data_IF_706289819485
#
_entry.id   IF_706289819485
#
_cell.length_a   1.000
_cell.length_b   1.000
_cell.length_c   1.000
_cell.angle_alpha   90.00
_cell.angle_beta   90.00
_cell.angle_gamma   90.00
#
_symmetry.space_group_name_H-M   'P 1'
#
loop_
_entity.id
_entity.type
_entity.pdbx_description
1 polymer ?
#
# COMPACT_ATOMS: atom_id res chain seq x y z
N UNK A 1 20.01 37.28 -1.18
CA UNK A 1 18.63 36.53 -0.95
C UNK A 1 17.92 35.64 -1.76
N UNK A 2 18.14 34.09 -2.35
CA UNK A 2 17.73 33.39 -2.98
C UNK A 2 15.65 33.63 -3.05
N UNK A 3 15.43 33.93 -3.79
CA UNK A 3 13.49 34.40 -3.96
C UNK A 3 13.14 32.77 -4.33
N UNK A 4 11.83 33.05 -3.91
CA UNK A 4 10.95 31.77 -3.83
C UNK A 4 10.51 30.88 -5.38
N UNK A 5 11.24 32.26 -6.27
CA UNK A 5 10.86 32.08 -7.84
C UNK A 5 12.37 31.56 -8.65
N UNK A 6 13.10 31.08 -7.32
CA UNK A 6 14.57 30.49 -8.09
C UNK A 6 14.62 28.97 -8.13
N UNK A 7 14.96 28.72 -9.49
CA UNK A 7 15.15 27.36 -9.90
C UNK A 7 15.34 26.61 -8.55
N UNK A 8 16.43 26.61 -7.65
CA UNK A 8 16.66 25.46 -6.98
C UNK A 8 15.83 24.90 -5.99
N UNK A 9 14.89 26.17 -5.39
CA UNK A 9 13.30 25.33 -4.77
C UNK A 9 12.51 24.18 -5.63
N UNK A 10 12.29 24.53 -6.81
CA UNK A 10 11.81 23.48 -7.26
C UNK A 10 12.83 22.03 -7.56
N UNK A 11 13.70 22.03 -7.83
CA UNK A 11 14.52 20.93 -7.62
C UNK A 11 13.83 19.61 -6.62
N UNK A 12 13.87 19.74 -5.17
CA UNK A 12 13.44 19.48 -4.06
C UNK A 12 11.89 19.33 -4.42
N UNK A 13 10.93 20.19 -4.84
CA UNK A 13 9.43 19.88 -4.88
C UNK A 13 9.30 18.67 -5.96
N UNK A 14 10.10 18.47 -7.11
CA UNK A 14 10.03 17.92 -8.25
C UNK A 14 10.39 16.27 -7.73
N UNK A 15 11.72 16.54 -6.63
CA UNK A 15 12.10 14.86 -6.69
C UNK A 15 11.13 14.30 -5.26
N UNK A 16 10.34 15.59 -4.71
CA UNK A 16 9.54 15.07 -3.73
C UNK A 16 8.10 14.71 -4.28
N UNK A 17 7.79 15.25 -5.26
CA UNK A 17 6.86 15.16 -6.05
C UNK A 17 6.49 13.37 -6.65
N UNK A 18 7.75 13.46 -7.40
CA UNK A 18 8.44 12.12 -7.61
C UNK A 18 8.07 10.69 -6.80
N UNK A 19 8.82 10.88 -5.80
CA UNK A 19 8.94 10.33 -5.03
C UNK A 19 7.11 9.77 -4.26
N UNK A 20 6.65 11.17 -4.16
CA UNK A 20 5.09 10.58 -3.66
C UNK A 20 4.51 10.18 -4.83
N UNK A 21 4.42 10.40 -5.52
CA UNK A 21 4.08 9.69 -6.97
C UNK A 21 4.30 8.20 -6.96
N UNK A 22 5.35 7.63 -6.78
CA UNK A 22 5.74 6.23 -6.33
C UNK A 22 5.18 5.95 -5.08
N UNK A 23 5.20 6.01 -4.34
CA UNK A 23 4.86 5.61 -3.11
C UNK A 23 3.26 5.42 -3.18
N UNK A 24 2.72 6.50 -3.92
CA UNK A 24 0.86 6.40 -3.95
C UNK A 24 0.61 5.35 -4.91
N UNK A 25 1.67 5.20 -5.94
CA UNK A 25 0.79 4.43 -6.97
C UNK A 25 1.18 2.60 -6.87
N UNK A 26 2.91 2.52 -6.01
CA UNK A 26 2.98 1.07 -5.67
C UNK A 26 1.68 0.44 -4.73
N UNK A 27 1.24 0.86 -3.43
CA UNK A 27 0.13 0.04 -3.00
C UNK A 27 -1.09 0.36 -3.85
N UNK A 28 -1.60 1.06 -4.88
CA UNK A 28 -2.53 0.78 -5.83
C UNK A 28 -2.60 -0.55 -6.66
N UNK A 29 -1.10 -0.45 -7.11
CA UNK A 29 -0.69 -1.61 -8.14
C UNK A 29 -0.96 -2.76 -7.10
N UNK A 30 -0.10 -3.09 -5.92
CA UNK A 30 -0.32 -4.20 -5.52
C UNK A 30 -1.80 -4.62 -4.48
N UNK A 31 -2.93 -3.50 -4.45
CA UNK A 31 -4.36 -3.60 -3.76
C UNK A 31 -4.76 -4.57 -5.40
N UNK A 32 -4.76 -4.14 -6.38
CA UNK A 32 -5.08 -4.62 -7.57
C UNK A 32 -4.87 -6.37 -7.63
N UNK A 33 -3.67 -6.80 -7.42
CA UNK A 33 -3.25 -7.86 -7.32
C UNK A 33 -3.90 -8.79 -5.87
N UNK A 34 -4.33 -8.48 -5.18
CA UNK A 34 -4.64 -9.06 -3.69
C UNK A 34 -6.10 -9.19 -4.45
N UNK A 35 -6.76 -8.11 -5.07
CA UNK A 35 -7.99 -8.53 -5.33
C UNK A 35 -8.45 -9.74 -6.37
N UNK A 36 -6.99 -9.68 -7.24
CA UNK A 36 -7.00 -10.96 -8.27
C UNK A 36 -7.04 -11.97 -7.78
N UNK A 37 -6.27 -12.39 -6.79
CA UNK A 37 -5.83 -13.64 -5.90
C UNK A 37 -7.19 -13.82 -4.96
N UNK A 38 -7.95 -13.18 -4.29
CA UNK A 38 -9.15 -13.45 -4.28
C UNK A 38 -10.03 -14.26 -5.16
N UNK A 39 -10.11 -13.25 -6.34
CA UNK A 39 -10.64 -13.63 -7.10
C UNK A 39 -10.43 -15.53 -7.94
N UNK A 40 -8.85 -15.54 -8.23
CA UNK A 40 -8.84 -16.88 -8.20
C UNK A 40 -8.86 -17.97 -7.26
N UNK A 41 -9.30 -17.49 -6.29
CA UNK A 41 -9.64 -18.27 -5.21
C UNK A 41 -11.05 -18.60 -4.69
N UNK A 42 -11.80 -17.67 -5.18
CA UNK A 42 -13.05 -18.08 -4.68
C UNK A 42 -13.96 -18.31 -5.99
N UNK A 43 -13.52 -17.41 -6.87
CA UNK A 43 -14.20 -17.25 -8.40
C UNK A 43 -15.59 -16.03 -8.02
N UNK A 44 -15.51 -14.85 -6.74
CA UNK A 44 -15.98 -13.94 -6.58
C UNK A 44 -14.98 -12.71 -6.29
N UNK A 45 -15.83 -12.01 -7.71
CA UNK A 45 -15.29 -10.19 -7.67
C UNK A 45 -16.05 -9.87 -6.71
N UNK A 46 -14.91 -9.40 -5.43
CA UNK A 46 -15.10 -8.56 -4.13
C UNK A 46 -14.11 -7.07 -3.71
N UNK A 47 -13.90 -6.69 -4.85
CA UNK A 47 -13.50 -5.36 -4.82
C UNK A 47 -13.72 -4.63 -4.19
N UNK A 48 -15.22 -4.45 -3.59
CA UNK A 48 -15.59 -2.80 -2.87
C UNK A 48 -15.14 -3.33 -1.58
N UNK A 49 -15.11 -4.61 -1.03
CA UNK A 49 -15.14 -4.34 0.06
C UNK A 49 -13.48 -4.19 0.78
N UNK A 50 -12.56 -4.95 -0.70
CA UNK A 50 -10.73 -4.75 -0.63
C UNK A 50 -10.91 -2.85 -0.84
N UNK A 51 -11.35 -2.54 -1.17
CA UNK A 51 -10.97 -0.74 -1.79
C UNK A 51 -11.55 -0.22 -0.50
N UNK A 52 -13.30 -0.84 0.45
CA UNK A 52 -13.27 -0.30 1.79
C UNK A 52 -12.49 -0.32 2.94
N UNK A 53 -11.99 -1.70 3.19
CA UNK A 53 -10.82 -1.57 3.89
C UNK A 53 -9.70 -0.73 4.25
N UNK A 54 -9.00 -1.04 2.38
CA UNK A 54 -7.85 -0.57 1.76
C UNK A 54 -8.13 1.17 2.63
N UNK A 55 -8.85 1.76 2.24
CA UNK A 55 -9.58 2.94 2.29
C UNK A 55 -9.58 3.51 3.67
N UNK A 56 -10.29 2.47 4.59
CA UNK A 56 -10.75 2.43 6.40
C UNK A 56 -9.21 2.60 6.88
N UNK A 57 -7.62 1.62 6.81
CA UNK A 57 -6.99 1.63 7.22
C UNK A 57 -5.78 2.75 6.77
N UNK A 58 -5.98 3.35 5.60
CA UNK A 58 -5.14 4.82 4.99
C UNK A 58 -5.65 5.83 6.08
N UNK A 59 -6.93 5.70 6.38
CA UNK A 59 -7.85 7.00 7.13
C UNK A 59 -7.66 6.63 8.42
N UNK A 60 -7.55 5.37 9.10
CA UNK A 60 -7.24 4.98 10.46
C UNK A 60 -5.27 5.52 10.68
N UNK A 61 -4.90 5.29 9.64
CA UNK A 61 -3.29 5.60 9.89
C UNK A 61 -2.99 7.23 9.89
N UNK A 62 -3.76 7.45 8.76
CA UNK A 62 -3.60 9.39 9.00
C UNK A 62 -4.23 9.84 10.31
N UNK A 63 -5.29 8.88 10.71
CA UNK A 63 -5.80 9.81 11.58
C UNK A 63 -4.44 9.40 13.01
N UNK A 64 -4.08 8.62 13.10
CA UNK A 64 -3.04 8.00 14.29
C UNK A 64 -1.70 8.82 13.96
N UNK A 65 -1.38 9.19 12.64
CA UNK A 65 -0.33 10.03 12.33
C UNK A 65 -0.65 11.34 13.04
N UNK A 66 -1.56 11.86 12.41
CA UNK A 66 -2.15 13.45 12.57
C UNK A 66 -2.39 13.67 14.66
N UNK A 67 -2.86 12.18 15.15
CA UNK A 67 -2.77 12.60 16.82
C UNK A 67 -1.29 12.36 17.20
N UNK A 68 -0.86 11.54 16.82
CA UNK A 68 0.75 11.79 17.56
C UNK A 68 1.27 12.57 17.57
N UNK A 69 1.55 13.37 16.09
CA UNK A 69 2.13 14.29 15.83
C UNK A 69 1.79 15.90 16.48
N UNK A 70 0.15 15.73 16.99
CA UNK A 70 -0.19 16.98 17.64
C UNK A 70 0.16 16.74 19.29
N UNK A 71 0.17 15.53 19.44
CA UNK A 71 0.50 15.36 20.93
C UNK A 71 1.91 15.66 21.11
N UNK A 72 2.88 15.51 20.27
CA UNK A 72 4.11 15.57 20.57
C UNK A 72 4.58 17.55 20.27
N UNK A 73 3.12 18.09 19.50
CA UNK A 73 3.27 19.08 19.48
C UNK A 73 2.94 20.49 20.50
N UNK A 74 1.57 19.39 21.17
CA UNK A 74 1.12 20.35 22.30
C UNK A 74 2.43 20.09 23.48
N UNK A 75 2.87 18.90 24.03
CA UNK A 75 4.12 18.47 24.80
C UNK A 75 5.32 19.42 24.55
N UNK A 76 5.88 19.93 23.09
CA UNK A 76 6.48 20.99 23.19
C UNK A 76 6.11 22.47 23.71
N UNK A 77 4.98 22.86 23.90
CA UNK A 77 4.24 23.89 24.12
C UNK A 77 4.19 24.52 22.78
N UNK A 78 3.65 23.83 21.82
CA UNK A 78 3.76 24.70 20.14
C UNK A 78 2.20 25.55 20.79
N UNK A 79 2.32 26.81 20.24
CA UNK A 79 1.10 27.77 20.64
C UNK A 79 1.01 28.49 18.63
N UNK A 80 -0.44 27.67 18.50
CA UNK A 80 -0.69 28.01 17.15
C UNK A 80 -0.87 29.79 16.61
N UNK A 81 -0.65 30.27 16.31
CA UNK A 81 -0.58 31.82 15.30
C UNK A 81 0.03 32.60 16.30
N UNK A 82 1.07 32.22 17.39
CA UNK A 82 2.07 33.04 17.64
C UNK A 82 2.84 33.54 16.37
N UNK A 83 3.28 34.53 16.80
CA UNK A 83 4.43 35.48 16.08
C UNK A 83 5.77 34.73 16.26
N UNK A 84 6.08 34.58 17.31
CA UNK A 84 7.40 34.10 17.94
C UNK A 84 6.96 32.44 18.48
N UNK A 85 7.41 31.37 18.10
CA UNK A 85 7.75 30.05 18.89
C UNK A 85 8.99 29.78 20.02
N UNK A 86 8.79 28.95 21.16
CA UNK A 86 9.82 28.94 21.45
C UNK A 86 10.90 28.24 21.07
N UNK A 87 11.66 27.76 21.45
CA UNK A 87 13.06 27.43 21.03
C UNK A 87 12.59 25.57 20.77
N UNK A 88 11.68 25.57 21.86
CA UNK A 88 11.51 23.97 22.31
C UNK A 88 10.58 23.36 21.16
N UNK A 89 9.53 24.50 21.02
CA UNK A 89 8.61 24.03 20.09
C UNK A 89 9.23 23.68 18.35
N UNK A 90 10.39 25.28 17.93
CA UNK A 90 10.95 24.34 16.71
C UNK A 90 11.57 23.54 16.83
N UNK A 91 12.46 23.12 17.69
CA UNK A 91 13.24 22.24 17.65
C UNK A 91 12.19 20.67 17.67
N UNK A 92 10.94 20.57 18.46
CA UNK A 92 10.01 19.61 18.04
C UNK A 92 9.20 19.00 16.96
N UNK A 93 9.20 20.89 16.23
CA UNK A 93 8.96 20.75 14.62
C UNK A 93 9.84 20.00 13.34
N UNK A 94 10.93 20.57 13.93
CA UNK A 94 12.02 19.92 12.77
C UNK A 94 12.24 18.24 13.19
N UNK A 95 11.90 18.11 14.70
CA UNK A 95 12.03 16.53 14.78
C UNK A 95 11.42 15.55 13.78
N UNK A 96 10.56 16.65 14.42
CA UNK A 96 9.19 16.14 13.50
C UNK A 96 9.01 15.65 11.85
N UNK A 97 9.61 16.57 11.13
CA UNK A 97 9.91 16.92 9.60
C UNK A 97 10.55 16.08 9.51
N UNK A 98 11.86 16.38 9.81
CA UNK A 98 12.95 15.50 9.70
C UNK A 98 12.74 14.44 10.32
N UNK A 99 13.37 14.09 11.36
CA UNK A 99 13.74 12.79 12.24
C UNK A 99 12.60 11.32 11.62
N UNK A 100 11.43 12.17 12.34
CA UNK A 100 10.68 11.58 11.98
C UNK A 100 9.96 10.93 10.96
N UNK A 101 10.14 11.74 9.65
CA UNK A 101 9.80 11.37 8.37
C UNK A 101 11.10 10.54 7.64
N UNK A 102 12.84 10.50 7.90
CA UNK A 102 13.54 9.45 7.97
C UNK A 102 13.27 8.23 8.18
N UNK A 103 12.81 8.38 9.95
CA UNK A 103 12.46 6.98 10.53
C UNK A 103 11.47 6.42 10.06
N UNK A 104 10.04 6.74 9.43
CA UNK A 104 8.95 6.23 8.87
C UNK A 104 9.20 6.47 7.61
N UNK A 105 10.19 6.18 6.71
CA UNK A 105 10.72 5.84 5.53
C UNK A 105 11.25 4.83 5.54
N UNK A 106 12.53 4.80 6.38
CA UNK A 106 13.25 3.58 6.87
C UNK A 106 12.39 2.49 7.50
N UNK A 107 11.28 2.64 8.17
CA UNK A 107 10.62 1.53 8.24
C UNK A 107 9.58 0.88 7.20
N UNK A 108 9.23 2.14 5.93
CA UNK A 108 8.48 1.79 4.80
C UNK A 108 9.37 0.96 4.39
N UNK A 109 10.68 1.17 4.06
CA UNK A 109 11.10 0.14 3.34
C UNK A 109 11.48 -0.66 3.50
N UNK A 110 11.93 -1.00 4.75
CA UNK A 110 12.32 -2.73 5.59
C UNK A 110 10.40 -3.40 5.43
N UNK A 111 10.11 -2.11 5.37
CA UNK A 111 8.14 -3.42 5.06
C UNK A 111 8.43 -3.74 4.13
N UNK A 112 8.62 -2.87 2.79
CA UNK A 112 8.73 -2.97 1.44
C UNK A 112 9.29 -4.25 1.28
N UNK A 113 10.85 -4.47 1.42
CA UNK A 113 11.46 -5.56 1.22
C UNK A 113 11.10 -6.80 1.64
N UNK A 114 9.61 -7.13 2.44
CA UNK A 114 8.78 -8.19 2.70
C UNK A 114 8.23 -8.34 1.46
N UNK A 115 7.91 -8.01 0.25
CA UNK A 115 6.77 -7.86 -0.34
C UNK A 115 7.72 -8.77 -1.79
N UNK A 116 7.46 -9.78 -2.21
CA UNK A 116 8.32 -10.43 -2.86
C UNK A 116 6.80 -10.12 -4.63
N UNK A 117 6.78 -9.71 -4.92
CA UNK A 117 5.63 -9.19 -6.06
C UNK A 117 6.67 -8.89 -7.26
N UNK A 118 6.69 -9.66 -8.40
CA UNK A 118 7.11 -9.54 -9.68
C UNK A 118 6.13 -8.83 -11.04
N UNK A 119 6.51 -8.05 -11.84
CA UNK A 119 5.85 -8.22 -13.16
C UNK A 119 4.98 -9.26 -13.82
N UNK A 120 5.96 -10.36 -14.07
CA UNK A 120 6.43 -11.52 -14.79
C UNK A 120 4.90 -12.08 -14.05
N UNK A 121 4.87 -12.85 -13.06
CA UNK A 121 4.04 -13.32 -11.89
C UNK A 121 2.23 -12.80 -11.87
N UNK A 122 2.29 -11.58 -11.90
CA UNK A 122 0.99 -11.04 -12.03
C UNK A 122 0.42 -11.24 -13.35
N UNK A 123 1.05 -11.20 -14.88
CA UNK A 123 0.49 -11.32 -15.98
C UNK A 123 0.20 -12.97 -16.37
N UNK A 124 0.84 -14.05 -15.25
CA UNK A 124 0.59 -15.09 -15.21
C UNK A 124 -1.04 -15.27 -14.17
N UNK A 125 -0.69 -15.03 -13.24
CA UNK A 125 -2.00 -14.63 -12.47
C UNK A 125 -3.52 -14.16 -13.21
N UNK A 126 -3.77 -13.37 -14.31
CA UNK A 126 -4.50 -12.80 -14.58
C UNK A 126 -4.31 -13.53 -16.06
N UNK A 127 -3.77 -14.50 -17.05
CA UNK A 127 -4.09 -14.94 -17.74
C UNK A 127 -5.59 -16.64 -17.10
N UNK A 128 -4.27 -17.22 -15.94
CA UNK A 128 -4.68 -18.06 -15.25
C UNK A 128 -6.48 -17.70 -14.86
N UNK A 129 -6.94 -16.67 -14.33
CA UNK A 129 -8.25 -16.07 -14.16
C UNK A 129 -9.03 -16.53 -15.32
N UNK A 130 -8.73 -15.55 -16.44
CA UNK A 130 -9.17 -15.49 -17.62
C UNK A 130 -9.69 -17.57 -18.26
N UNK A 131 -8.46 -18.09 -18.18
CA UNK A 131 -8.76 -19.48 -18.53
C UNK A 131 -9.82 -19.69 -17.56
N UNK A 132 -9.67 -19.71 -16.27
CA UNK A 132 -10.40 -20.32 -15.12
C UNK A 132 -12.26 -20.14 -15.25
N UNK A 133 -12.10 -18.73 -16.12
CA UNK A 133 -13.38 -18.05 -16.10
C UNK A 133 -14.25 -18.49 -17.53
N UNK A 134 -13.61 -19.14 -18.70
CA UNK A 134 -13.83 -19.66 -19.68
C UNK A 134 -14.44 -21.04 -19.33
N UNK A 135 -14.34 -21.73 -18.20
CA UNK A 135 -15.07 -22.93 -17.91
C UNK A 135 -13.68 -24.05 -17.80
N UNK A 136 -12.51 -23.69 -18.15
CA UNK A 136 -11.50 -24.21 -18.17
C UNK A 136 -10.87 -24.72 -17.15
N UNK A 137 -10.74 -26.02 -16.08
CA UNK A 137 -10.43 -26.39 -14.84
C UNK A 137 -9.30 -27.17 -14.59
N UNK A 138 -8.61 -27.39 -15.77
CA UNK A 138 -6.67 -27.44 -15.41
C UNK A 138 -5.76 -26.58 -15.68
N UNK A 139 -4.91 -26.24 -15.24
CA UNK A 139 -3.72 -25.64 -15.51
C UNK A 139 -3.87 -25.33 -16.60
N UNK A 140 -3.24 -24.08 -17.62
CA UNK A 140 -2.87 -24.19 -18.75
C UNK A 140 -0.98 -24.54 -18.92
N UNK A 141 -0.87 -24.49 -18.25
CA UNK A 141 0.89 -25.18 -18.21
C UNK A 141 1.17 -25.62 -16.64
N UNK A 142 1.73 -26.92 -16.62
CA UNK A 142 2.30 -26.77 -15.41
C UNK A 142 3.09 -25.68 -14.36
N UNK A 143 3.95 -25.00 -15.22
CA UNK A 143 4.63 -23.79 -14.24
C UNK A 143 3.90 -22.58 -13.56
N UNK A 144 2.95 -22.69 -14.90
CA UNK A 144 1.41 -21.87 -14.39
C UNK A 144 0.86 -22.12 -13.66
N UNK A 145 0.40 -23.40 -13.10
CA UNK A 145 0.27 -23.53 -11.83
C UNK A 145 1.29 -23.68 -10.47
N UNK A 146 2.26 -23.94 -10.59
CA UNK A 146 3.38 -23.36 -9.53
C UNK A 146 3.10 -22.09 -9.18
N UNK A 147 2.78 -21.42 -9.98
CA UNK A 147 3.15 -19.98 -9.51
C UNK A 147 1.58 -19.51 -9.04
N UNK A 148 0.74 -20.10 -9.68
CA UNK A 148 -0.59 -19.75 -8.96
C UNK A 148 -0.83 -20.31 -7.71
N UNK A 149 -0.53 -21.59 -7.58
CA UNK A 149 -0.16 -22.14 -6.31
C UNK A 149 0.68 -21.45 -4.75
N UNK A 150 1.91 -20.97 -5.35
CA UNK A 150 2.59 -19.94 -4.62
C UNK A 150 2.04 -18.76 -4.32
N UNK A 151 1.40 -17.82 -5.28
CA UNK A 151 0.47 -16.77 -4.97
C UNK A 151 -0.40 -17.05 -4.52
N UNK A 152 -1.52 -18.07 -4.21
CA UNK A 152 -2.47 -18.08 -3.50
C UNK A 152 -2.56 -18.58 -2.90
N UNK A 153 -1.65 -19.96 -2.42
CA UNK A 153 -1.12 -20.31 -0.78
C UNK A 153 -2.41 -21.72 -1.04
N UNK A 154 -3.12 -21.89 -2.29
CA UNK A 154 -3.58 -22.96 -2.22
C UNK A 154 -3.58 -24.02 -3.64
N UNK A 155 -3.43 -25.31 -3.28
CA UNK A 155 -3.93 -25.91 -4.44
C UNK A 155 -4.46 -25.68 -5.69
N UNK A 156 -4.19 -26.11 -6.83
CA UNK A 156 -4.73 -25.53 -8.13
C UNK A 156 -6.47 -26.10 -8.58
N UNK A 157 -6.40 -27.43 -7.85
CA UNK A 157 -7.68 -28.57 -7.45
C UNK A 157 -9.19 -27.43 -6.65
N UNK A 158 -8.58 -26.74 -5.54
CA UNK A 158 -8.95 -25.83 -4.61
C UNK A 158 -9.73 -24.48 -4.91
N UNK A 159 -9.01 -24.04 -6.29
CA UNK A 159 -9.32 -22.58 -6.99
C UNK A 159 -10.88 -22.81 -7.25
N UNK A 160 -10.84 -21.31 -7.70
CA UNK A 160 -12.72 -21.19 -7.92
C UNK A 160 -13.70 -21.67 -7.60
N UNK A 161 -13.71 -21.05 -5.80
CA UNK A 161 -14.36 -21.32 -5.30
C UNK A 161 -14.43 -23.02 -4.83
N UNK A 162 -13.77 -24.00 -5.27
CA UNK A 162 -13.63 -25.41 -4.81
C UNK A 162 -13.10 -25.58 -3.10
N UNK A 163 -12.87 -24.46 -1.97
CA UNK A 163 -12.12 -24.09 -1.24
C UNK A 163 -13.30 -24.11 0.01
N UNK A 164 -13.06 -24.58 1.47
CA UNK A 164 -13.77 -23.93 2.55
C UNK A 164 -14.20 -22.60 2.45
N UNK A 165 -12.93 -21.79 2.18
CA UNK A 165 -12.86 -20.27 2.41
C UNK A 165 -14.46 -19.66 1.37
N UNK A 166 -14.45 -20.30 0.17
CA UNK A 166 -15.84 -19.54 -0.78
C UNK A 166 -17.22 -20.34 -0.27
N UNK A 167 -17.13 -21.59 0.34
CA UNK A 167 -17.81 -21.73 1.08
C UNK A 167 -18.64 -21.41 2.47
N UNK A 168 -17.68 -20.71 3.09
CA UNK A 168 -17.93 -19.74 4.55
C UNK A 168 -18.48 -18.37 4.26
N UNK A 169 -18.34 -17.92 3.09
CA UNK A 169 -19.11 -16.46 2.30
C UNK A 169 -20.46 -16.75 1.87
N UNK A 170 -21.28 -18.12 2.06
CA UNK A 170 -22.55 -18.17 1.70
C UNK A 170 -23.27 -18.42 2.80
N UNK A 171 -23.21 -18.08 3.71
CA UNK A 171 -24.08 -18.21 5.25
C UNK A 171 -24.44 -16.51 5.50
#
# INVERSE_FOLDING_TARGET
GYTATSALFWLPVVFAGLGRGALNYIPWATYNYMADVDEIVTGRRREGAFAGVMTFVRKMSQALAVILVGQVMQASGFVSKATEQSPQAIYAIVAVLGAGTIAMLIFGVLVSTRFRLTPGTHAILLEEIEHLRRGERTPSTPDNARVVEDLSGWSYDKLWGNNPVAAAGTR
#
